data_IF_573160428551
#
_entry.id   IF_573160428551
#
_cell.length_a   1.000
_cell.length_b   1.000
_cell.length_c   1.000
_cell.angle_alpha   90.00
_cell.angle_beta   90.00
_cell.angle_gamma   90.00
#
_symmetry.space_group_name_H-M   'P 1'
#
loop_
_entity.id
_entity.type
_entity.pdbx_description
1 polymer ?
#
# COMPACT_ATOMS: atom_id res chain seq x y z
N UNK A 1 -20.77 -9.98 15.45
CA UNK A 1 -19.89 -10.13 16.26
C UNK A 1 -18.29 -10.18 15.20
N UNK A 2 -17.77 -9.28 15.74
CA UNK A 2 -16.09 -9.42 15.33
C UNK A 2 -15.10 -10.61 15.12
N UNK A 3 -15.01 -11.07 13.81
CA UNK A 3 -13.96 -12.19 13.68
C UNK A 3 -12.75 -11.88 14.35
N UNK A 4 -12.18 -12.87 15.51
CA UNK A 4 -11.20 -12.39 16.22
C UNK A 4 -9.95 -13.04 15.54
N UNK A 5 -8.68 -12.08 15.22
CA UNK A 5 -7.62 -11.61 14.55
C UNK A 5 -6.68 -12.91 14.47
N UNK A 6 -6.20 -13.24 13.41
CA UNK A 6 -6.06 -14.62 13.44
C UNK A 6 -4.52 -14.49 13.70
N UNK A 7 -3.88 -13.13 14.19
CA UNK A 7 -2.52 -13.39 14.61
C UNK A 7 -2.85 -11.73 15.50
N UNK A 8 -1.70 -11.51 16.44
CA UNK A 8 -2.34 -10.45 17.86
C UNK A 8 -0.44 -9.71 17.62
N UNK A 9 -0.29 -8.81 17.11
CA UNK A 9 1.24 -7.86 17.15
C UNK A 9 1.00 -7.72 18.64
N UNK A 10 2.45 -8.23 19.10
CA UNK A 10 2.78 -7.59 20.54
C UNK A 10 3.84 -6.88 20.52
N UNK A 11 4.20 -5.34 21.15
CA UNK A 11 5.33 -4.33 20.98
C UNK A 11 6.52 -5.46 21.78
N UNK A 12 7.72 -5.34 21.44
CA UNK A 12 8.87 -6.04 22.12
C UNK A 12 9.72 -6.21 21.52
N UNK A 13 11.24 -6.44 22.30
CA UNK A 13 12.42 -7.02 21.72
C UNK A 13 12.61 -8.47 22.13
N UNK A 14 11.99 -9.74 21.02
CA UNK A 14 12.06 -10.32 21.35
C UNK A 14 13.78 -11.34 21.11
N UNK A 15 13.72 -12.39 21.47
CA UNK A 15 15.26 -13.00 21.46
C UNK A 15 14.97 -13.50 20.60
N UNK A 16 16.32 -14.09 19.57
CA UNK A 16 15.86 -14.69 18.25
C UNK A 16 15.19 -16.18 18.28
N UNK A 17 15.73 -16.69 19.77
CA UNK A 17 15.33 -18.15 19.63
C UNK A 17 14.16 -17.77 19.62
N UNK A 18 13.17 -17.09 19.94
CA UNK A 18 11.87 -16.30 20.17
C UNK A 18 10.86 -16.21 18.21
N UNK A 19 11.61 -15.73 18.19
CA UNK A 19 11.66 -15.16 16.65
C UNK A 19 11.36 -16.24 15.74
N UNK A 20 12.49 -17.17 16.25
CA UNK A 20 12.30 -18.54 15.06
C UNK A 20 11.52 -19.35 15.47
N UNK A 21 10.79 -19.64 16.80
CA UNK A 21 9.71 -20.40 16.91
C UNK A 21 8.81 -20.33 16.47
N UNK A 22 8.51 -18.50 16.21
CA UNK A 22 7.03 -17.82 15.75
C UNK A 22 7.03 -17.83 14.07
N UNK A 23 8.39 -18.10 13.83
CA UNK A 23 8.40 -18.16 12.25
C UNK A 23 8.62 -19.91 12.20
N UNK A 24 8.43 -20.55 12.78
CA UNK A 24 8.52 -22.02 12.60
C UNK A 24 6.58 -22.58 12.46
N UNK A 25 6.11 -21.33 13.78
CA UNK A 25 4.63 -22.27 13.72
C UNK A 25 4.13 -21.51 12.89
N UNK A 26 4.14 -20.20 11.98
CA UNK A 26 3.70 -19.64 11.01
C UNK A 26 3.73 -20.57 9.75
N UNK A 27 4.86 -20.55 9.52
CA UNK A 27 5.10 -21.88 7.99
C UNK A 27 4.25 -22.78 8.43
N UNK A 28 4.44 -23.98 9.65
CA UNK A 28 3.95 -24.95 9.96
C UNK A 28 2.38 -25.08 9.73
N UNK A 29 2.15 -23.72 9.70
CA UNK A 29 -0.02 -23.44 9.54
C UNK A 29 0.06 -22.83 8.17
N UNK A 30 0.92 -22.81 7.53
CA UNK A 30 0.78 -22.07 5.79
C UNK A 30 0.22 -23.56 5.38
N UNK A 31 -0.55 -23.39 4.67
CA UNK A 31 -1.23 -24.28 3.89
C UNK A 31 -0.52 -23.96 2.68
N UNK A 32 0.14 -25.15 1.39
CA UNK A 32 0.45 -24.65 0.47
C UNK A 32 -0.47 -24.22 -0.29
N UNK A 33 -0.58 -23.13 -0.51
CA UNK A 33 -1.60 -22.49 -1.59
C UNK A 33 -1.02 -22.31 -2.90
N UNK A 34 -1.59 -22.65 -4.14
CA UNK A 34 -1.44 -22.85 -5.61
C UNK A 34 -1.20 -21.35 -5.92
N UNK A 35 -0.16 -21.22 -5.84
CA UNK A 35 0.62 -19.86 -6.17
C UNK A 35 -0.18 -19.43 -7.35
N UNK A 36 -1.39 -18.77 -7.56
CA UNK A 36 -1.78 -18.21 -8.32
C UNK A 36 -0.79 -16.72 -8.29
N UNK A 37 -0.92 -16.26 -9.51
CA UNK A 37 0.20 -15.03 -9.58
C UNK A 37 -0.93 -13.73 -8.81
N UNK A 38 -0.45 -13.63 -7.49
CA UNK A 38 -0.75 -13.04 -6.84
C UNK A 38 -0.29 -11.67 -6.91
N UNK A 39 -1.77 -10.73 -7.25
CA UNK A 39 -1.95 -9.38 -7.37
C UNK A 39 -0.99 -8.21 -6.28
N UNK A 40 -0.67 -7.33 -7.05
CA UNK A 40 0.58 -6.30 -5.78
C UNK A 40 -0.07 -5.97 -4.60
N UNK A 41 0.85 -6.21 -3.92
CA UNK A 41 -0.02 -6.81 -1.95
C UNK A 41 -0.24 -5.22 -1.59
N UNK A 42 -1.48 -4.88 -1.08
CA UNK A 42 -1.37 -3.66 -0.86
C UNK A 42 -0.14 -3.14 0.10
N UNK A 43 0.39 -3.71 0.81
CA UNK A 43 1.36 -3.58 1.36
C UNK A 43 2.62 -3.04 0.67
N UNK A 44 2.68 -3.10 -0.66
CA UNK A 44 4.02 -2.86 -1.82
C UNK A 44 3.15 -1.48 -2.56
N UNK A 45 1.92 -1.44 -2.30
CA UNK A 45 1.38 0.38 -2.90
C UNK A 45 1.73 1.25 -2.15
N UNK A 46 2.70 1.85 -2.65
CA UNK A 46 3.49 3.39 -1.89
C UNK A 46 2.29 4.48 -1.32
N UNK A 47 1.59 4.19 -2.62
CA UNK A 47 0.43 5.36 -2.60
C UNK A 47 -0.75 5.31 -1.81
N UNK A 48 -1.13 4.05 -1.05
CA UNK A 48 -1.42 3.77 0.11
C UNK A 48 -0.68 4.52 1.51
N UNK A 49 0.42 4.49 1.56
CA UNK A 49 1.43 5.75 2.46
C UNK A 49 1.07 7.20 2.47
N UNK A 50 0.71 7.46 1.16
CA UNK A 50 1.04 8.81 0.69
C UNK A 50 -0.83 9.64 1.55
N UNK A 51 -0.93 10.69 1.32
CA UNK A 51 -1.92 11.37 2.00
C UNK A 51 -2.86 11.58 0.39
N UNK A 52 -3.68 10.77 0.00
CA UNK A 52 -4.69 11.72 -1.09
C UNK A 52 -4.30 12.84 -1.38
N UNK A 53 -3.98 13.04 -2.61
CA UNK A 53 -3.74 14.51 -3.31
C UNK A 53 -5.48 15.53 -3.17
N UNK A 54 -5.49 16.07 -2.99
CA UNK A 54 -6.55 17.55 -2.64
C UNK A 54 -7.05 16.79 -4.22
N UNK A 55 -8.64 16.15 -4.38
CA UNK A 55 -9.40 15.91 -5.57
C UNK A 55 -9.74 17.82 -5.78
N UNK A 56 -9.27 18.16 -7.09
CA UNK A 56 -9.88 18.83 -7.67
C UNK A 56 -11.33 19.44 -7.28
N UNK A 57 -11.81 20.26 -6.53
CA UNK A 57 -13.13 20.36 -6.44
C UNK A 57 -13.55 20.64 -7.53
N UNK A 58 -15.04 20.29 -7.93
CA UNK A 58 -15.76 20.15 -9.00
C UNK A 58 -16.04 21.50 -9.58
N UNK A 59 -15.52 22.51 -8.59
CA UNK A 59 -16.02 24.17 -8.69
C UNK A 59 -14.86 24.79 -9.18
N UNK A 60 -14.67 24.56 -10.07
CA UNK A 60 -13.51 25.47 -10.91
C UNK A 60 -13.43 25.27 -12.57
N UNK A 61 -14.60 24.29 -12.75
CA UNK A 61 -14.92 24.03 -14.12
C UNK A 61 -15.84 24.82 -15.10
N UNK A 62 -15.51 25.92 -14.77
CA UNK A 62 -16.30 27.34 -15.10
C UNK A 62 -15.28 28.56 -15.13
N UNK A 63 -15.50 29.32 -16.23
CA UNK A 63 -14.59 30.75 -16.33
C UNK A 63 -12.88 30.97 -15.81
N UNK A 64 -12.11 30.26 -16.61
CA UNK A 64 -10.84 30.30 -16.51
C UNK A 64 -10.56 30.32 -18.21
N UNK A 65 -10.79 31.09 -19.46
CA UNK A 65 -10.76 30.79 -20.55
C UNK A 65 -9.35 31.53 -20.59
N UNK A 66 -9.02 32.26 -19.78
CA UNK A 66 -7.57 33.10 -19.75
C UNK A 66 -5.82 32.79 -19.41
N UNK A 67 -6.31 31.36 -19.55
CA UNK A 67 -4.55 31.35 -18.88
C UNK A 67 -4.01 30.19 -20.22
N UNK A 68 -3.24 30.58 -21.41
CA UNK A 68 -2.69 29.04 -21.42
C UNK A 68 -1.60 28.87 -21.63
N UNK A 69 -1.80 27.36 -21.05
CA UNK A 69 -0.96 26.63 -20.13
C UNK A 69 -0.25 26.01 -21.25
N UNK A 70 1.68 26.81 -20.88
CA UNK A 70 2.66 26.17 -21.57
C UNK A 70 3.59 25.20 -21.02
N UNK A 71 3.58 24.75 -19.48
CA UNK A 71 4.18 23.65 -18.99
C UNK A 71 4.04 22.57 -19.22
N UNK A 72 3.04 22.04 -19.93
CA UNK A 72 2.88 20.43 -20.66
C UNK A 72 3.66 20.26 -21.50
N UNK A 73 4.92 20.79 -21.59
CA UNK A 73 5.75 20.65 -22.90
C UNK A 73 7.31 20.81 -22.07
N UNK A 74 7.41 19.74 -21.30
CA UNK A 74 8.77 19.46 -20.46
C UNK A 74 8.58 17.77 -20.44
N UNK A 75 8.67 16.94 -21.84
CA UNK A 75 8.81 15.67 -22.50
C UNK A 75 10.12 15.74 -22.43
N UNK A 76 11.02 14.91 -21.66
CA UNK A 76 12.54 14.61 -21.84
C UNK A 76 12.15 14.27 -23.83
N UNK A 77 13.96 14.52 -24.19
CA UNK A 77 13.94 14.40 -25.25
C UNK A 77 15.48 14.23 -25.02
N UNK A 78 16.40 13.41 -26.05
CA UNK A 78 17.44 13.23 -25.32
C UNK A 78 18.88 14.32 -25.39
#
# INVERSE_FOLDING_TARGET
>A
MGERPLLRVVHGNPTPEELAALIAVVLARASPAVVAEAGPSAWADRSRSMRQPPVPSRRGVGDDARMPTPWRRLKFAP
#
